data_IF_012741412538
#
_entry.id   IF_012741412538
#
_cell.length_a   1.000
_cell.length_b   1.000
_cell.length_c   1.000
_cell.angle_alpha   90.00
_cell.angle_beta   90.00
_cell.angle_gamma   90.00
#
_symmetry.space_group_name_H-M   'P 1'
#
loop_
_entity.id
_entity.type
_entity.pdbx_description
1 polymer ?
#
# COMPACT_ATOMS: atom_id res chain seq x y z
N UNK A 1 2.16 5.96 -22.32
CA UNK A 1 1.52 6.00 -21.96
C UNK A 1 0.41 4.72 -22.25
N UNK A 2 0.11 3.96 -21.33
CA UNK A 2 -0.08 2.39 -22.34
C UNK A 2 -0.62 2.29 -21.29
N UNK A 3 -0.97 1.97 -19.77
CA UNK A 3 -1.15 1.00 -18.83
C UNK A 3 -2.85 1.14 -18.62
N UNK A 4 -3.67 2.17 -18.84
CA UNK A 4 -5.00 2.43 -19.09
C UNK A 4 -5.90 1.31 -19.68
N UNK A 5 -5.25 0.36 -20.41
CA UNK A 5 -6.46 -0.33 -20.78
C UNK A 5 -5.97 -1.66 -20.64
N UNK A 6 -4.81 -2.37 -19.69
CA UNK A 6 -4.38 -3.84 -19.07
C UNK A 6 -4.96 -3.88 -18.83
N UNK A 7 -5.84 -3.10 -17.12
CA UNK A 7 -6.76 -3.27 -15.67
C UNK A 7 -7.86 -3.80 -16.21
N UNK A 8 -8.24 -2.88 -17.83
CA UNK A 8 -9.81 -3.93 -18.36
C UNK A 8 -9.37 -5.07 -18.96
N UNK A 9 -8.42 -5.54 -19.34
CA UNK A 9 -8.25 -6.52 -20.50
C UNK A 9 -8.02 -7.94 -19.50
N UNK A 10 -7.17 -7.43 -18.85
CA UNK A 10 -6.65 -8.74 -17.85
C UNK A 10 -6.38 -8.31 -16.43
N UNK A 11 -7.60 -8.09 -15.42
CA UNK A 11 -7.51 -7.85 -14.39
C UNK A 11 -6.56 -8.18 -13.13
N UNK A 12 -5.92 -9.89 -13.87
CA UNK A 12 -5.33 -10.98 -12.26
C UNK A 12 -4.21 -10.16 -13.19
N UNK A 13 -3.72 -10.06 -14.11
CA UNK A 13 -2.46 -10.04 -15.32
C UNK A 13 -1.53 -8.28 -14.20
N UNK A 14 -2.90 -7.72 -14.21
CA UNK A 14 -2.45 -6.17 -13.84
C UNK A 14 -2.17 -5.96 -12.31
N UNK A 15 -3.06 -6.52 -11.98
CA UNK A 15 -2.20 -6.98 -9.76
C UNK A 15 -1.61 -7.18 -9.63
N UNK A 16 -1.06 -8.67 -10.73
CA UNK A 16 -0.01 -9.01 -10.34
C UNK A 16 1.45 -8.19 -10.88
N UNK A 17 1.00 -7.71 -11.97
CA UNK A 17 1.95 -6.39 -12.41
C UNK A 17 2.26 -5.19 -11.52
N UNK A 18 0.99 -4.90 -10.98
CA UNK A 18 1.68 -3.99 -9.46
C UNK A 18 1.56 -4.64 -8.32
N UNK A 19 1.68 -5.68 -8.04
CA UNK A 19 2.62 -6.33 -7.12
C UNK A 19 3.63 -6.51 -7.37
N UNK A 20 4.05 -6.62 -8.46
CA UNK A 20 5.85 -7.06 -8.62
C UNK A 20 6.33 -5.70 -8.44
N UNK A 21 5.64 -4.52 -9.13
CA UNK A 21 6.02 -3.19 -9.38
C UNK A 21 6.57 -2.73 -7.83
N UNK A 22 5.26 -3.09 -6.84
CA UNK A 22 5.53 -3.12 -5.18
C UNK A 22 6.95 -3.28 -5.12
N UNK A 23 7.38 -4.90 -4.85
CA UNK A 23 8.26 -5.50 -4.42
C UNK A 23 9.60 -5.08 -5.09
N UNK A 24 9.75 -4.75 -6.24
CA UNK A 24 10.90 -4.10 -6.58
C UNK A 24 11.17 -2.69 -6.16
N UNK A 25 10.07 -1.43 -6.09
CA UNK A 25 10.39 -0.26 -5.36
C UNK A 25 10.18 -0.45 -4.08
N UNK A 26 10.18 -1.32 -3.64
CA UNK A 26 9.61 -1.55 -2.30
C UNK A 26 11.50 -2.14 -1.13
N UNK A 27 12.18 -2.40 -2.14
CA UNK A 27 13.73 -2.78 -1.89
C UNK A 27 14.28 -1.53 -2.53
N UNK A 28 14.33 -0.66 -3.54
CA UNK A 28 15.08 -0.16 -3.79
C UNK A 28 15.57 0.87 -2.56
N UNK A 29 16.27 1.91 -2.87
CA UNK A 29 16.73 2.77 -2.11
C UNK A 29 16.20 4.59 -2.35
N UNK A 30 15.53 5.41 -1.43
CA UNK A 30 14.79 6.43 -2.05
C UNK A 30 15.65 7.69 -3.04
N UNK A 31 16.84 7.48 -2.46
CA UNK A 31 17.61 8.90 -2.85
C UNK A 31 18.01 7.90 -4.72
N UNK A 32 17.72 6.54 -4.99
CA UNK A 32 18.23 5.66 -6.14
C UNK A 32 16.68 6.03 -6.83
N UNK A 33 15.73 6.23 -6.36
CA UNK A 33 14.14 6.93 -6.79
C UNK A 33 14.90 7.96 -7.75
N UNK A 34 15.60 9.18 -7.81
CA UNK A 34 15.73 10.15 -8.42
C UNK A 34 16.35 9.72 -9.60
N UNK A 35 17.37 8.63 -9.25
CA UNK A 35 18.34 8.51 -10.71
C UNK A 35 17.51 7.95 -11.19
N UNK A 36 16.55 7.24 -10.96
CA UNK A 36 15.59 6.30 -12.01
C UNK A 36 14.39 6.89 -12.68
N UNK A 37 13.78 7.98 -12.12
CA UNK A 37 12.34 8.52 -12.34
C UNK A 37 12.75 9.93 -12.99
N UNK A 38 14.14 10.22 -12.76
CA UNK A 38 14.23 11.67 -13.88
C UNK A 38 15.57 11.62 -14.28
N UNK A 39 15.79 10.78 -15.46
CA UNK A 39 16.56 10.57 -16.65
C UNK A 39 16.07 12.51 -17.52
N UNK A 40 15.61 13.43 -16.77
CA UNK A 40 15.51 14.43 -17.67
C UNK A 40 16.24 15.36 -16.80
N UNK A 41 16.69 15.87 -17.49
CA UNK A 41 17.94 17.43 -16.70
C UNK A 41 17.59 17.88 -15.09
N UNK A 42 17.37 17.13 -14.26
CA UNK A 42 17.52 17.90 -12.98
C UNK A 42 18.07 17.05 -11.92
N UNK A 43 19.37 16.13 -12.50
CA UNK A 43 19.73 15.35 -11.86
C UNK A 43 21.12 16.12 -11.02
N UNK A 44 21.26 17.76 -10.78
CA UNK A 44 22.52 18.27 -10.33
C UNK A 44 21.70 19.42 -9.44
N UNK A 45 20.58 19.58 -9.22
CA UNK A 45 20.15 20.20 -8.56
C UNK A 45 18.79 19.88 -7.47
N UNK A 46 19.26 18.49 -7.08
CA UNK A 46 18.04 18.05 -5.54
C UNK A 46 18.76 18.95 -4.83
N UNK A 47 17.69 19.39 -3.73
CA UNK A 47 18.27 20.31 -2.16
C UNK A 47 18.34 18.27 -1.52
N UNK A 48 19.74 18.60 -1.49
CA UNK A 48 20.32 17.48 -0.43
C UNK A 48 20.01 17.80 1.44
N UNK A 49 18.80 18.46 1.61
CA UNK A 49 18.38 19.01 2.74
C UNK A 49 17.56 17.60 3.41
N UNK A 50 17.65 18.04 4.75
CA UNK A 50 16.77 17.08 5.56
C UNK A 50 15.18 16.45 4.82
N UNK A 51 14.64 17.62 4.80
CA UNK A 51 13.09 17.86 4.47
C UNK A 51 13.00 16.96 3.22
N UNK A 52 13.84 17.55 2.01
CA UNK A 52 13.80 16.90 0.86
C UNK A 52 13.71 15.37 1.14
N UNK A 53 14.35 14.73 1.96
CA UNK A 53 14.63 13.09 2.15
C UNK A 53 13.43 12.71 2.77
N UNK A 54 12.53 13.45 3.55
CA UNK A 54 11.91 13.25 4.44
C UNK A 54 10.52 12.84 3.23
N UNK A 55 10.55 14.07 2.58
CA UNK A 55 9.50 14.24 1.71
C UNK A 55 9.45 13.03 0.65
N UNK A 56 10.42 12.73 -0.18
CA UNK A 56 10.72 11.68 -0.68
C UNK A 56 10.35 10.25 -0.17
N UNK A 57 10.52 10.07 0.54
CA UNK A 57 9.88 8.80 1.58
C UNK A 57 9.03 8.65 1.67
N UNK A 58 8.39 9.91 2.12
CA UNK A 58 6.46 10.23 1.93
C UNK A 58 5.80 9.55 0.97
N UNK A 59 6.40 10.20 -0.49
CA UNK A 59 6.11 10.32 -1.40
C UNK A 59 6.26 9.05 -2.42
N UNK A 60 7.49 8.07 -2.03
CA UNK A 60 7.45 6.94 -2.29
C UNK A 60 6.31 5.78 -1.54
N UNK A 61 6.34 6.85 -0.06
CA UNK A 61 5.63 5.33 0.38
C UNK A 61 3.75 5.56 0.23
N UNK A 62 3.04 6.60 -0.25
CA UNK A 62 2.14 6.64 -0.82
C UNK A 62 2.02 6.20 -2.02
N UNK A 63 3.35 6.14 -2.88
CA UNK A 63 3.33 5.40 -4.52
C UNK A 63 2.96 3.72 -4.10
N UNK A 64 4.20 2.95 -2.86
CA UNK A 64 3.76 1.93 -2.86
C UNK A 64 2.60 1.38 -2.52
N UNK A 65 1.53 2.40 -1.38
CA UNK A 65 0.40 1.95 -1.12
C UNK A 65 -0.36 2.20 -2.37
N UNK A 66 -0.80 2.86 -3.09
CA UNK A 66 -1.38 2.84 -4.28
C UNK A 66 -1.11 1.28 -5.11
N UNK A 67 0.10 1.00 -5.75
CA UNK A 67 0.20 0.13 -5.68
C UNK A 67 0.11 -1.47 -5.14
N UNK A 68 -0.19 -1.48 -3.66
CA UNK A 68 -0.59 -2.35 -2.86
C UNK A 68 -1.95 -2.72 -2.64
N UNK A 69 -2.67 -1.53 -2.85
CA UNK A 69 -3.95 -1.42 -2.77
C UNK A 69 -4.67 -1.98 -4.53
N UNK A 70 -3.66 -1.62 -4.99
CA UNK A 70 -4.57 -2.20 -6.72
C UNK A 70 -4.25 -3.70 -6.93
N UNK A 71 -3.50 -4.04 -5.69
CA UNK A 71 -2.60 -5.48 -6.63
C UNK A 71 -3.65 -6.53 -5.41
N UNK A 72 -4.14 -6.62 -4.46
CA UNK A 72 -5.07 -7.22 -3.38
C UNK A 72 -6.76 -7.44 -4.08
N UNK A 73 -7.08 -8.55 -3.66
CA UNK A 73 -8.30 -9.53 -4.37
C UNK A 73 -8.85 -10.20 -3.24
N UNK A 74 -9.92 -9.47 -2.42
CA UNK A 74 -11.21 -8.31 -2.84
C UNK A 74 -9.86 -7.03 -1.95
N UNK A 75 -10.10 -5.94 -3.14
CA UNK A 75 -9.72 -4.71 -2.63
C UNK A 75 -10.11 -4.27 -1.16
N UNK A 76 -9.17 -3.76 -0.50
CA UNK A 76 -8.92 -3.51 1.13
C UNK A 76 -10.19 -2.56 1.24
N UNK A 77 -11.41 -3.43 2.10
CA UNK A 77 -12.41 -2.55 2.25
C UNK A 77 -12.26 -2.47 4.08
N UNK A 78 -12.36 -0.88 4.32
CA UNK A 78 -13.03 -1.20 5.88
C UNK A 78 -14.07 -1.79 6.14
N UNK A 79 -14.11 -2.91 7.07
CA UNK A 79 -14.87 -3.62 7.43
C UNK A 79 -15.51 -3.22 8.77
N UNK A 80 -17.03 -2.37 8.91
CA UNK A 80 -17.07 -2.00 10.52
C UNK A 80 -18.17 -3.43 10.96
N UNK A 81 -17.75 -3.76 11.97
CA UNK A 81 -18.58 -4.80 12.28
C UNK A 81 -19.63 -4.30 13.33
N UNK A 82 -20.58 -4.44 13.31
CA UNK A 82 -21.96 -4.27 13.87
C UNK A 82 -21.31 -4.85 15.55
N UNK A 83 -22.49 -3.99 16.34
CA UNK A 83 -22.47 -4.39 17.62
C UNK A 83 -22.90 -5.59 17.77
N UNK A 84 -22.42 -6.62 18.29
CA UNK A 84 -22.63 -7.83 18.71
C UNK A 84 -22.16 -8.81 17.51
N UNK A 85 -21.64 -8.23 16.25
CA UNK A 85 -21.24 -9.42 15.28
C UNK A 85 -19.82 -10.27 16.18
N UNK A 86 -20.25 -11.44 15.84
CA UNK A 86 -18.67 -12.42 16.12
C UNK A 86 -17.66 -12.65 15.29
N UNK A 87 -16.72 -12.19 15.51
CA UNK A 87 -15.43 -12.11 15.43
C UNK A 87 -14.84 -13.63 14.61
N UNK A 88 -14.15 -13.60 13.32
CA UNK A 88 -13.88 -15.16 13.09
C UNK A 88 -12.02 -14.62 13.59
N UNK A 89 -11.53 -15.60 14.29
CA UNK A 89 -10.46 -15.43 14.86
C UNK A 89 -9.26 -15.72 14.17
N UNK A 90 -9.23 -16.26 13.27
CA UNK A 90 -8.31 -16.17 11.71
C UNK A 90 -8.18 -15.26 10.95
N UNK A 91 -8.94 -14.22 11.36
CA UNK A 91 -8.94 -12.99 10.08
C UNK A 91 -9.12 -11.68 10.89
N UNK A 92 -9.62 -11.22 12.16
CA UNK A 92 -9.88 -10.49 13.16
C UNK A 92 -9.95 -10.73 14.79
N UNK A 93 -9.67 -9.96 15.37
CA UNK A 93 -8.92 -10.01 16.47
C UNK A 93 -10.18 -8.87 17.26
N UNK A 94 -10.99 -8.92 18.52
CA UNK A 94 -11.40 -8.31 18.91
C UNK A 94 -10.66 -7.36 20.00
N UNK A 95 -10.74 -6.23 18.86
CA UNK A 95 -10.21 -4.65 19.66
C UNK A 95 -10.46 -4.39 21.88
N UNK A 96 -11.39 -5.02 21.74
CA UNK A 96 -11.99 -4.94 22.99
C UNK A 96 -11.59 -6.49 23.91
N UNK A 97 -10.05 -6.60 24.65
CA UNK A 97 -9.94 -7.37 25.46
C UNK A 97 -11.20 -7.76 26.78
N UNK A 98 -12.26 -8.59 26.30
CA UNK A 98 -12.49 -8.95 27.86
C UNK A 98 -11.88 -10.36 28.63
N UNK A 99 -11.45 -9.70 29.72
CA UNK A 99 -10.63 -10.14 30.60
C UNK A 99 -12.11 -11.03 31.25
N UNK A 100 -11.61 -12.52 30.92
CA UNK A 100 -12.41 -13.51 31.50
C UNK A 100 -13.65 -14.19 30.68
N UNK A 101 -13.61 -13.70 29.42
CA UNK A 101 -14.04 -14.55 28.12
C UNK A 101 -15.67 -15.17 28.54
N UNK A 102 -16.42 -13.80 29.34
CA UNK A 102 -18.03 -13.77 29.66
C UNK A 102 -18.41 -12.66 28.64
N UNK A 103 -19.18 -13.35 27.63
CA UNK A 103 -19.75 -12.08 26.98
C UNK A 103 -20.95 -12.37 27.45
N UNK A 104 -21.42 -11.13 28.00
CA UNK A 104 -23.06 -10.52 28.12
C UNK A 104 -23.68 -11.00 27.45
N UNK A 105 -25.26 -11.55 27.70
CA UNK A 105 -25.36 -12.05 26.53
C UNK A 105 -26.75 -10.48 26.54
N UNK A 106 -26.82 -10.15 25.42
CA UNK A 106 -27.65 -8.57 24.56
C UNK A 106 -28.05 -9.00 23.72
#
# INVERSE_FOLDING_TARGET
MDGSFSSLINPDQFRRGCFAQFKDMKAMDPMELLGVLLTCHFAGNHPRSHFYGEFLGLAKAVWLLHLLAFSLDPSPSHYEANCGAEFHSQYMESVVMFLDGLVPAG
#
